data_IF_420508354533
#
_entry.id   IF_420508354533
#
_cell.length_a   1.000
_cell.length_b   1.000
_cell.length_c   1.000
_cell.angle_alpha   90.00
_cell.angle_beta   90.00
_cell.angle_gamma   90.00
#
_symmetry.space_group_name_H-M   'P 1'
#
loop_
_entity.id
_entity.type
_entity.pdbx_description
1 polymer ?
#
# COMPACT_ATOMS: atom_id res chain seq x y z
N UNK A 1 22.75 -10.78 14.38
CA UNK A 1 22.63 -11.07 12.75
C UNK A 1 21.45 -9.58 13.14
N UNK A 2 21.58 -9.18 11.27
CA UNK A 2 20.57 -7.63 11.01
C UNK A 2 19.30 -7.99 11.22
N UNK A 3 18.50 -7.16 12.18
CA UNK A 3 16.67 -7.53 12.41
C UNK A 3 16.18 -7.39 10.67
N UNK A 4 15.43 -8.60 10.62
CA UNK A 4 14.53 -8.21 9.28
C UNK A 4 13.64 -6.91 8.87
N UNK A 5 13.67 -6.88 7.62
CA UNK A 5 13.23 -5.20 7.47
C UNK A 5 11.84 -5.81 6.38
N UNK A 6 10.48 -5.96 6.79
CA UNK A 6 9.37 -5.53 6.08
C UNK A 6 8.90 -4.51 5.66
N UNK A 7 8.76 -4.55 4.78
CA UNK A 7 8.19 -3.31 3.76
C UNK A 7 6.43 -3.52 3.44
N UNK A 8 5.40 -2.35 3.93
CA UNK A 8 3.91 -2.57 3.55
C UNK A 8 3.71 -1.30 2.28
N UNK A 9 3.35 -1.97 1.52
CA UNK A 9 3.36 -0.77 0.46
C UNK A 9 1.64 -0.02 0.47
N UNK A 10 1.75 1.13 -0.22
CA UNK A 10 0.42 1.94 -0.28
C UNK A 10 -0.65 1.29 -0.89
N UNK A 11 -1.52 1.30 -0.55
CA UNK A 11 -3.26 0.81 -1.38
C UNK A 11 -2.41 1.00 -2.98
N UNK A 12 -3.09 0.67 -3.51
CA UNK A 12 -3.12 0.70 -5.22
C UNK A 12 -1.39 1.09 -5.81
N UNK A 13 -0.59 0.81 -5.19
CA UNK A 13 0.91 0.43 -5.45
C UNK A 13 1.31 -0.59 -5.03
N UNK A 14 1.84 -1.51 -5.95
CA UNK A 14 2.32 -3.03 -5.39
C UNK A 14 3.84 -2.58 -4.93
N UNK A 15 4.31 -3.75 -4.15
CA UNK A 15 5.65 -3.44 -3.83
C UNK A 15 6.96 -3.30 -4.60
N UNK A 16 6.60 -3.82 -5.58
CA UNK A 16 7.75 -3.86 -6.71
C UNK A 16 7.64 -2.33 -7.27
N UNK A 17 6.60 -1.53 -7.26
CA UNK A 17 6.88 -0.03 -7.03
C UNK A 17 8.12 0.63 -6.31
N UNK A 18 8.53 0.37 -5.18
CA UNK A 18 9.36 0.20 -4.27
C UNK A 18 10.56 0.43 -4.39
N UNK A 19 10.29 -0.73 -5.46
CA UNK A 19 12.52 -1.23 -5.85
C UNK A 19 13.41 -0.77 -5.62
N UNK A 20 13.65 0.81 -6.45
CA UNK A 20 14.79 1.61 -6.19
C UNK A 20 14.67 2.26 -4.92
N UNK A 21 13.48 2.45 -4.52
CA UNK A 21 13.28 3.32 -2.95
C UNK A 21 13.96 1.80 -1.81
N UNK A 22 13.60 0.46 -1.73
CA UNK A 22 14.43 -0.36 -1.11
C UNK A 22 15.66 -0.75 -1.29
N UNK A 23 16.29 -0.67 -2.61
CA UNK A 23 17.43 -0.96 -2.82
C UNK A 23 18.30 -0.07 -2.59
N UNK A 24 17.65 1.20 -1.91
CA UNK A 24 18.69 2.13 -1.33
C UNK A 24 18.95 1.26 0.37
N UNK A 25 18.52 0.91 0.86
CA UNK A 25 18.28 0.53 2.21
C UNK A 25 19.41 -0.38 2.63
N UNK A 26 20.06 -0.21 3.38
CA UNK A 26 21.40 -0.99 3.59
C UNK A 26 20.69 -2.08 4.94
N UNK A 27 20.46 -3.14 4.78
CA UNK A 27 19.46 -3.69 5.44
C UNK A 27 19.19 -5.55 4.89
N UNK A 28 18.91 -5.99 5.60
CA UNK A 28 17.83 -7.55 5.46
C UNK A 28 16.49 -7.67 5.03
N UNK A 29 16.15 -6.91 3.91
CA UNK A 29 14.95 -6.65 3.49
C UNK A 29 14.38 -7.93 3.20
N UNK A 30 13.18 -8.10 3.70
CA UNK A 30 12.47 -9.22 3.43
C UNK A 30 11.59 -9.44 2.37
N UNK A 31 11.59 -10.46 1.52
CA UNK A 31 10.90 -10.60 0.22
C UNK A 31 9.05 -9.51 0.69
N UNK A 32 9.02 -8.99 -0.09
CA UNK A 32 7.63 -8.38 0.32
C UNK A 32 6.21 -8.72 0.12
N UNK A 33 5.10 -8.69 0.28
CA UNK A 33 4.38 -9.13 -0.11
C UNK A 33 3.98 -8.40 -1.43
N UNK A 34 3.80 -8.89 -2.53
CA UNK A 34 3.60 -8.33 -3.87
C UNK A 34 2.54 -7.15 -3.94
N UNK A 35 1.28 -7.64 -3.57
CA UNK A 35 0.26 -6.72 -3.17
C UNK A 35 -0.53 -7.16 -2.16
N UNK A 36 -0.80 -6.51 -1.15
CA UNK A 36 -1.30 -6.78 -0.04
C UNK A 36 -3.11 -6.66 -0.05
N UNK A 37 -3.80 -7.99 0.64
CA UNK A 37 -5.24 -8.34 0.21
C UNK A 37 -5.41 -9.08 -1.22
N UNK A 38 -4.29 -9.66 -1.70
CA UNK A 38 -4.61 -10.44 -2.99
C UNK A 38 -5.16 -11.60 -2.94
N UNK A 39 -4.98 -12.35 -1.68
CA UNK A 39 -5.13 -13.56 -1.43
C UNK A 39 -6.17 -13.59 -0.58
N UNK A 40 -6.85 -12.48 -0.26
CA UNK A 40 -8.05 -11.97 0.41
C UNK A 40 -9.48 -12.74 -0.59
N UNK A 41 -10.05 -13.48 -0.65
CA UNK A 41 -11.33 -13.28 -1.45
C UNK A 41 -12.54 -12.63 -1.13
N UNK A 42 -12.94 -12.03 0.12
CA UNK A 42 -13.44 -11.10 0.38
C UNK A 42 -13.51 -10.46 1.47
N UNK A 43 -13.63 -8.83 1.57
CA UNK A 43 -13.11 -8.43 3.09
C UNK A 43 -14.13 -7.84 3.77
N UNK A 44 -14.14 -9.00 5.07
CA UNK A 44 -16.11 -8.80 5.70
C UNK A 44 -15.88 -7.39 6.61
N UNK A 45 -14.68 -7.21 7.39
CA UNK A 45 -14.70 -6.54 8.36
C UNK A 45 -13.66 -5.69 8.57
N UNK A 46 -12.92 -5.05 7.15
CA UNK A 46 -12.05 -4.09 7.08
C UNK A 46 -10.68 -4.32 7.14
N UNK A 47 -10.22 -3.99 8.01
CA UNK A 47 -8.57 -3.64 8.44
C UNK A 47 -7.85 -4.86 8.52
N UNK A 48 -9.23 -5.84 9.19
CA UNK A 48 -8.54 -7.24 10.44
C UNK A 48 -7.73 -7.85 9.39
N UNK A 49 -8.46 -8.63 8.44
CA UNK A 49 -7.58 -9.17 6.68
C UNK A 49 -6.97 -8.83 6.83
N UNK A 50 -6.26 -7.48 6.15
CA UNK A 50 -5.23 -7.23 5.72
C UNK A 50 -4.10 -7.33 6.93
N UNK A 51 -4.84 -6.90 8.21
CA UNK A 51 -3.90 -6.91 9.32
C UNK A 51 -2.88 -8.53 10.00
N UNK A 52 -4.28 -9.45 9.68
CA UNK A 52 -3.88 -10.92 9.66
C UNK A 52 -2.92 -10.95 8.84
N UNK A 53 -3.11 -10.91 7.46
CA UNK A 53 -2.13 -11.22 6.46
C UNK A 53 -0.96 -10.83 6.65
N UNK A 54 -0.22 -9.06 7.37
CA UNK A 54 0.63 -8.68 7.17
C UNK A 54 1.21 -9.50 8.83
N UNK A 55 0.68 -9.98 9.79
CA UNK A 55 0.83 -10.49 10.89
C UNK A 55 1.89 -11.56 10.71
N UNK A 56 0.66 -12.70 9.34
CA UNK A 56 0.86 -14.18 9.02
C UNK A 56 2.74 -13.71 8.64
N UNK A 57 2.73 -13.42 7.60
CA UNK A 57 3.68 -12.28 6.70
C UNK A 57 4.93 -12.61 7.17
N UNK A 58 4.85 -11.70 8.25
CA UNK A 58 5.97 -11.12 8.95
C UNK A 58 6.70 -11.88 10.21
N UNK A 59 5.64 -13.00 10.89
CA UNK A 59 5.78 -14.07 11.52
C UNK A 59 6.48 -15.27 10.71
N UNK A 60 6.54 -15.28 9.33
CA UNK A 60 7.30 -16.30 8.56
C UNK A 60 8.93 -15.91 8.98
N UNK A 61 9.53 -14.98 9.19
CA UNK A 61 11.19 -14.51 9.86
C UNK A 61 11.45 -14.72 11.46
N UNK A 62 12.40 -14.82 11.17
CA UNK A 62 13.33 -15.09 12.67
C UNK A 62 13.15 -13.82 14.06
N UNK A 63 12.99 -13.69 14.92
CA UNK A 63 13.38 -12.17 15.46
C UNK A 63 12.42 -11.16 15.39
N UNK A 64 12.12 -10.10 15.94
CA UNK A 64 11.51 -8.76 16.13
C UNK A 64 11.84 -8.33 14.77
N UNK A 65 11.09 -8.09 14.09
CA UNK A 65 11.72 -7.23 12.58
C UNK A 65 11.40 -5.71 12.37
N UNK A 66 11.39 -4.78 11.53
CA UNK A 66 11.84 -3.52 11.79
C UNK A 66 10.39 -3.71 10.18
N UNK A 67 9.24 -2.87 10.70
CA UNK A 67 8.29 -2.87 9.81
C UNK A 67 8.81 -1.51 9.18
N UNK A 68 8.67 -0.85 7.63
CA UNK A 68 8.62 0.00 6.77
C UNK A 68 7.47 0.31 6.13
N UNK A 69 6.54 1.01 6.43
CA UNK A 69 4.95 1.00 6.23
C UNK A 69 4.80 2.45 5.75
N UNK A 70 4.02 2.36 4.12
CA UNK A 70 3.81 3.66 3.28
C UNK A 70 2.47 3.85 3.43
N UNK A 71 1.69 4.48 3.33
CA UNK A 71 0.34 5.06 3.72
C UNK A 71 -0.96 3.87 4.89
N UNK A 72 -1.12 3.12 3.29
CA UNK A 72 -2.24 2.00 4.39
C UNK A 72 -1.23 0.76 4.72
N UNK A 73 0.00 0.94 4.26
CA UNK A 73 0.66 -0.33 4.96
C UNK A 73 1.17 -0.01 6.01
N UNK A 74 1.28 1.51 6.31
CA UNK A 74 1.79 1.94 7.81
C UNK A 74 0.96 2.29 8.66
N UNK A 75 -0.54 2.51 8.14
CA UNK A 75 -1.58 1.90 9.25
C UNK A 75 -1.62 0.41 9.24
N UNK A 76 -1.75 -0.33 8.44
CA UNK A 76 -1.36 -2.04 8.92
C UNK A 76 -0.41 -2.31 9.75
N UNK A 77 0.92 -1.72 9.85
CA UNK A 77 1.91 -2.40 10.78
C UNK A 77 1.74 -1.54 12.09
N UNK A 78 0.49 -0.27 12.01
CA UNK A 78 0.40 -0.21 13.41
C UNK A 78 -0.45 -1.22 14.22
N UNK A 79 -1.49 -1.42 13.38
CA UNK A 79 -2.58 -2.33 13.79
C UNK A 79 -2.20 -3.58 14.10
N UNK A 80 -1.34 -4.26 13.00
CA UNK A 80 -0.50 -5.45 13.58
C UNK A 80 0.14 -5.88 14.90
N UNK A 81 1.16 -4.41 15.24
CA UNK A 81 1.83 -4.04 16.16
C UNK A 81 0.90 -4.13 17.54
N UNK A 82 0.02 -3.53 17.46
CA UNK A 82 -1.16 -3.30 18.58
C UNK A 82 -1.66 -4.66 18.77
N UNK A 83 -1.91 -5.33 17.62
CA UNK A 83 -2.91 -6.86 17.56
C UNK A 83 -1.89 -8.21 18.46
N UNK A 84 -0.16 -8.17 17.81
CA UNK A 84 0.65 -8.66 18.18
C UNK A 84 1.37 -7.99 18.44
N UNK A 85 1.72 -7.40 20.52
CA UNK A 85 2.97 -7.21 20.69
C UNK A 85 4.16 -7.77 19.95
N UNK A 86 5.41 -6.89 20.41
CA UNK A 86 6.38 -7.19 20.26
C UNK A 86 6.76 -7.79 18.27
N UNK A 87 5.75 -7.70 17.22
CA UNK A 87 6.37 -8.08 16.19
C UNK A 87 6.78 -7.80 15.44
N UNK A 88 7.35 -6.42 15.93
CA UNK A 88 8.14 -5.48 15.21
C UNK A 88 8.81 -4.82 16.20
N UNK A 89 10.07 -4.74 16.49
CA UNK A 89 11.10 -3.73 17.24
C UNK A 89 11.05 -2.58 17.12
N UNK A 90 10.38 -2.09 15.60
CA UNK A 90 10.10 -0.26 15.06
C UNK A 90 9.32 -0.53 13.86
N UNK A 91 8.77 0.75 13.68
CA UNK A 91 7.77 0.75 12.99
C UNK A 91 7.96 2.24 12.04
N UNK A 92 8.55 2.49 10.78
CA UNK A 92 9.13 3.27 10.35
C UNK A 92 7.48 3.53 8.96
N UNK A 93 7.21 4.91 9.35
CA UNK A 93 5.37 5.25 8.68
C UNK A 93 6.22 6.08 8.15
N UNK A 94 5.76 5.81 6.11
CA UNK A 94 5.69 6.90 5.49
C UNK A 94 4.52 7.78 4.92
N UNK A 95 3.97 8.62 5.40
CA UNK A 95 2.80 9.22 5.22
C UNK A 95 1.29 8.29 5.34
N UNK A 96 1.54 7.61 6.66
CA UNK A 96 -0.07 7.52 7.25
C UNK A 96 -1.43 7.75 7.39
N UNK A 97 -2.27 7.79 6.98
CA UNK A 97 -3.27 8.07 7.00
C UNK A 97 -3.66 8.14 8.66
N UNK A 98 -3.17 9.24 9.42
CA UNK A 98 -3.33 9.18 11.11
C UNK A 98 -4.18 9.87 11.32
N UNK A 99 -5.94 9.81 11.93
CA UNK A 99 -6.50 10.62 11.80
C UNK A 99 -6.49 11.15 13.12
N UNK A 100 -6.63 12.71 13.76
CA UNK A 100 -7.12 13.35 14.84
C UNK A 100 -7.88 12.43 15.47
N UNK A 101 -8.32 12.06 16.55
CA UNK A 101 -10.11 12.28 17.44
C UNK A 101 -11.08 12.80 16.73
N UNK A 102 -10.91 14.43 16.46
CA UNK A 102 -11.85 15.25 15.74
C UNK A 102 -12.06 15.14 14.60
N UNK A 103 -10.99 14.71 13.89
CA UNK A 103 -11.12 14.37 12.29
C UNK A 103 -11.77 12.50 12.27
N UNK A 104 -11.51 12.04 12.83
CA UNK A 104 -12.22 10.80 12.86
C UNK A 104 -13.92 10.73 13.50
N UNK A 105 -13.99 11.39 14.63
CA UNK A 105 -15.61 12.37 15.31
C UNK A 105 -15.99 12.46 13.38
N UNK A 106 -15.76 13.37 12.77
CA UNK A 106 -16.29 14.29 11.78
C UNK A 106 -16.49 13.03 10.31
N UNK A 107 -15.46 12.28 10.38
CA UNK A 107 -15.66 10.96 8.88
C UNK A 107 -16.74 10.09 9.46
N UNK A 108 -16.71 9.57 10.89
CA UNK A 108 -18.10 8.65 11.95
C UNK A 108 -19.21 9.48 11.57
N UNK A 109 -19.39 10.47 11.47
CA UNK A 109 -20.50 11.00 11.08
C UNK A 109 -21.23 11.35 9.86
N UNK A 110 -20.30 11.82 9.15
CA UNK A 110 -20.38 11.73 7.58
C UNK A 110 -20.57 10.73 6.47
N UNK A 111 -19.84 9.21 7.30
CA UNK A 111 -20.25 8.23 6.68
C UNK A 111 -21.59 7.81 7.03
N UNK A 112 -21.91 7.95 8.19
CA UNK A 112 -23.34 8.28 8.66
C UNK A 112 -24.84 8.84 7.81
N UNK A 113 -23.98 9.71 7.20
CA UNK A 113 -24.97 10.39 6.16
C UNK A 113 -24.98 9.85 5.07
N UNK A 114 -23.86 8.90 4.40
CA UNK A 114 -23.64 8.84 3.45
C UNK A 114 -22.99 9.86 2.44
N UNK A 115 -22.09 10.54 3.36
CA UNK A 115 -21.17 11.64 2.68
C UNK A 115 -19.88 11.97 3.05
N UNK A 116 -19.70 11.00 3.22
CA UNK A 116 -17.86 9.93 3.37
C UNK A 116 -16.90 10.69 2.08
N UNK A 117 -17.34 10.64 0.99
CA UNK A 117 -17.09 11.07 -0.45
C UNK A 117 -16.50 12.43 -0.70
N UNK A 118 -17.41 13.20 0.46
CA UNK A 118 -17.02 14.53 0.68
C UNK A 118 -15.30 15.06 0.67
N UNK A 119 -15.19 14.03 1.95
CA UNK A 119 -13.87 14.15 2.69
C UNK A 119 -12.99 12.79 2.24
N UNK A 120 -12.76 12.07 1.78
CA UNK A 120 -11.88 10.33 0.85
C UNK A 120 -11.98 11.12 -0.27
N UNK A 121 -10.53 10.82 -0.78
CA UNK A 121 -10.20 10.55 -2.18
C UNK A 121 -10.86 9.42 -3.34
N UNK A 122 -11.81 8.99 -2.55
CA UNK A 122 -12.40 7.77 -2.76
C UNK A 122 -13.30 8.10 -4.65
N UNK A 123 -14.02 9.37 -4.51
CA UNK A 123 -14.66 9.74 -6.02
C UNK A 123 -13.53 10.45 -6.98
N UNK A 124 -12.15 10.55 -6.71
CA UNK A 124 -11.33 10.85 -7.79
C UNK A 124 -10.70 9.31 -8.46
N UNK A 125 -10.50 8.19 -7.31
CA UNK A 125 -10.22 6.71 -7.68
C UNK A 125 -11.27 6.59 -8.71
N UNK A 126 -12.04 6.27 -8.38
CA UNK A 126 -13.11 6.18 -9.43
C UNK A 126 -13.51 6.77 -10.93
N UNK A 127 -12.71 7.92 -10.85
CA UNK A 127 -12.32 8.22 -12.61
C UNK A 127 -10.91 8.01 -13.43
N UNK A 128 -10.49 7.07 -12.54
CA UNK A 128 -9.08 6.43 -13.13
C UNK A 128 -9.84 5.66 -14.58
N UNK A 129 -8.76 5.88 -15.16
CA UNK A 129 -8.89 5.10 -16.47
C UNK A 129 -8.60 3.51 -16.26
N UNK A 130 -8.96 2.31 -16.35
CA UNK A 130 -8.59 0.89 -15.71
C UNK A 130 -8.13 0.65 -17.15
N UNK A 131 -8.18 0.67 -18.18
CA UNK A 131 -7.64 0.48 -19.53
C UNK A 131 -7.06 0.57 -20.67
N UNK A 132 -6.14 0.18 -20.91
CA UNK A 132 -5.25 0.13 -21.42
C UNK A 132 -4.49 -0.31 -23.14
N UNK A 133 -4.20 -0.51 -24.28
CA UNK A 133 -3.85 -0.67 -25.01
C UNK A 133 -2.55 -1.76 -25.13
N UNK A 134 -1.33 -0.69 -24.34
CA UNK A 134 -0.32 -1.41 -24.01
C UNK A 134 0.10 -0.77 -22.67
N UNK A 135 1.23 -1.75 -22.26
CA UNK A 135 1.63 -0.93 -21.11
C UNK A 135 2.36 1.11 -21.19
N UNK A 136 2.91 0.97 -22.60
CA UNK A 136 3.54 2.34 -23.13
C UNK A 136 2.86 3.23 -23.22
N UNK A 137 1.44 3.03 -23.46
CA UNK A 137 0.26 3.54 -23.02
C UNK A 137 -0.32 4.37 -21.87
N UNK A 138 0.00 3.03 -21.28
CA UNK A 138 -0.11 3.39 -19.67
C UNK A 138 0.91 3.97 -18.95
N UNK A 139 2.15 4.02 -19.29
CA UNK A 139 2.91 4.72 -19.23
C UNK A 139 3.06 5.77 -19.31
N UNK A 140 2.79 6.51 -20.38
CA UNK A 140 2.38 7.83 -21.00
C UNK A 140 1.21 8.68 -19.98
N UNK A 141 0.48 7.71 -20.04
CA UNK A 141 -1.16 8.24 -19.14
C UNK A 141 -0.29 8.33 -18.05
N UNK A 142 -0.03 7.70 -17.41
CA UNK A 142 0.25 8.14 -15.87
C UNK A 142 1.55 8.81 -15.49
N UNK A 143 2.47 8.89 -16.36
CA UNK A 143 3.73 9.92 -16.44
C UNK A 143 3.21 11.41 -16.75
N UNK A 144 1.99 11.82 -16.86
CA UNK A 144 0.85 12.93 -17.15
C UNK A 144 0.60 13.34 -15.78
N UNK A 145 0.39 12.74 -14.97
CA UNK A 145 -0.81 12.78 -13.87
C UNK A 145 0.26 13.67 -12.90
N UNK A 146 -0.29 14.47 -12.09
CA UNK A 146 -0.06 15.29 -11.32
C UNK A 146 0.79 14.21 -9.98
N UNK A 147 0.17 13.47 -9.45
CA UNK A 147 0.71 12.46 -8.76
C UNK A 147 2.37 11.79 -8.79
N UNK A 148 2.15 11.60 -10.12
CA UNK A 148 3.66 10.74 -10.71
C UNK A 148 5.03 12.24 -11.05
N UNK A 149 4.24 13.05 -11.09
CA UNK A 149 5.23 14.83 -11.69
C UNK A 149 6.56 14.38 -11.37
N UNK A 150 6.70 14.43 -9.59
CA UNK A 150 8.29 14.33 -9.36
C UNK A 150 8.84 12.82 -9.13
N UNK A 151 8.04 12.06 -9.58
CA UNK A 151 8.38 10.59 -9.53
C UNK A 151 9.07 10.10 -11.00
N UNK A 152 10.48 9.39 -10.31
CA UNK A 152 11.67 9.01 -11.47
C UNK A 152 10.59 7.97 -12.49
N UNK A 153 10.70 8.40 -13.57
CA UNK A 153 10.43 7.12 -15.06
C UNK A 153 10.15 5.83 -14.49
N UNK A 154 11.69 5.75 -14.26
CA UNK A 154 11.63 4.46 -13.92
C UNK A 154 10.96 3.76 -12.64
N UNK A 155 10.89 4.70 -11.82
CA UNK A 155 9.84 4.19 -10.37
C UNK A 155 8.28 4.20 -11.44
N UNK A 156 7.56 4.67 -12.59
CA UNK A 156 6.56 4.77 -12.81
C UNK A 156 6.34 3.97 -13.84
N UNK A 157 7.32 3.35 -13.99
CA UNK A 157 7.68 2.29 -15.02
C UNK A 157 7.52 1.00 -14.07
N UNK A 158 7.92 1.00 -13.37
CA UNK A 158 7.58 -0.78 -12.34
C UNK A 158 6.30 -0.67 -11.59
N UNK A 159 5.80 0.37 -11.15
CA UNK A 159 4.24 0.63 -10.97
C UNK A 159 3.73 -0.25 -12.51
N UNK A 160 3.90 0.58 -13.52
CA UNK A 160 2.64 -0.07 -14.46
C UNK A 160 2.84 -1.72 -15.29
N UNK A 161 4.07 -1.99 -15.14
CA UNK A 161 4.51 -3.47 -15.36
C UNK A 161 3.97 -4.27 -14.11
N UNK A 162 3.75 -4.02 -12.73
CA UNK A 162 3.84 -4.95 -11.53
C UNK A 162 2.46 -4.23 -11.12
N UNK A 163 1.30 -3.16 -11.41
CA UNK A 163 0.56 -2.90 -11.03
C UNK A 163 -0.68 -3.21 -12.86
N UNK A 164 -0.23 -3.75 -13.55
CA UNK A 164 -1.37 -3.79 -14.75
C UNK A 164 -1.42 -5.37 -14.96
N UNK A 165 -2.32 -6.08 -15.22
CA UNK A 165 -2.11 -7.25 -15.31
C UNK A 165 -2.90 -7.23 -17.15
N UNK A 166 -2.43 -8.01 -17.82
CA UNK A 166 -3.04 -8.37 -19.10
C UNK A 166 -4.27 -9.04 -19.59
N UNK A 167 -5.41 -8.34 -19.78
CA UNK A 167 -7.18 -9.21 -19.82
C UNK A 167 -7.52 -9.13 -21.25
N UNK A 168 -7.52 -10.34 -21.98
CA UNK A 168 -8.23 -9.76 -23.03
C UNK A 168 -7.81 -8.83 -24.17
N UNK A 169 -6.41 -9.05 -24.51
CA UNK A 169 -5.77 -7.98 -25.42
C UNK A 169 -5.68 -6.79 -24.94
N UNK A 170 -6.03 -6.14 -23.47
CA UNK A 170 -6.05 -5.06 -23.23
C UNK A 170 -5.12 -5.36 -21.43
N UNK A 171 -4.60 -3.68 -21.03
CA UNK A 171 -3.73 -3.79 -19.55
C UNK A 171 -4.67 -3.12 -19.20
N UNK A 172 -4.96 -3.81 -17.66
CA UNK A 172 -5.73 -3.39 -16.58
C UNK A 172 -5.32 -3.90 -15.30
#
# INVERSE_FOLDING_TARGET
MKNPIHFFHANGFPAETYKELLSLIDGDIQDPLSVIGKQIPEVKEGYHEFTDEIIEHASKTHGEGIAIGHSFGGTLSLLAQAKEPGLFKKIILLDPPIFSHAKRIILSFLRKLGLEYLVTPAKKSMKRRESFNSREEALDYFSSKTLFKEVPKTTIKHYVQSGLEERNGTYQ
#
